data_IF_013545012636
#
_entry.id   IF_013545012636
#
_cell.length_a   1.000
_cell.length_b   1.000
_cell.length_c   1.000
_cell.angle_alpha   90.00
_cell.angle_beta   90.00
_cell.angle_gamma   90.00
#
_symmetry.space_group_name_H-M   'P 1'
#
loop_
_entity.id
_entity.type
_entity.pdbx_description
1 polymer ?
#
# COMPACT_ATOMS: atom_id res chain seq x y z
N UNK A 1 -48.29 28.67 -28.01
CA UNK A 1 -46.68 28.45 -26.88
C UNK A 1 -46.96 28.12 -24.97
N UNK A 2 -47.44 27.25 -24.69
CA UNK A 2 -46.87 26.18 -24.88
C UNK A 2 -46.38 26.06 -23.65
N UNK A 3 -47.22 26.10 -21.98
CA UNK A 3 -46.70 25.47 -20.52
C UNK A 3 -45.90 24.14 -20.42
N UNK A 4 -46.15 23.53 -21.38
CA UNK A 4 -44.73 22.47 -21.14
C UNK A 4 -43.43 22.69 -21.48
N UNK A 5 -43.33 24.21 -22.65
CA UNK A 5 -41.75 24.29 -22.58
C UNK A 5 -41.36 24.74 -21.49
N UNK A 6 -42.08 25.73 -20.32
CA UNK A 6 -41.34 26.24 -19.16
C UNK A 6 -41.48 25.20 -18.31
N UNK A 7 -42.58 24.13 -17.99
CA UNK A 7 -42.01 23.25 -17.29
C UNK A 7 -40.57 22.71 -17.55
N UNK A 8 -40.34 21.99 -18.32
CA UNK A 8 -38.88 21.35 -18.64
C UNK A 8 -37.83 21.67 -18.62
N UNK A 9 -37.79 23.98 -18.88
CA UNK A 9 -36.88 24.79 -18.75
C UNK A 9 -36.60 24.69 -16.95
N UNK A 10 -37.94 24.92 -16.52
CA UNK A 10 -37.84 24.79 -14.77
C UNK A 10 -37.29 23.47 -14.50
N UNK A 11 -37.46 22.80 -14.80
CA UNK A 11 -36.86 21.23 -14.34
C UNK A 11 -35.78 21.19 -15.03
N UNK A 12 -35.19 21.52 -15.51
CA UNK A 12 -33.20 21.91 -15.90
C UNK A 12 -33.02 22.30 -15.12
N UNK A 13 -33.24 23.16 -14.91
CA UNK A 13 -33.16 24.57 -14.13
C UNK A 13 -33.21 23.86 -12.36
N UNK A 14 -33.95 22.98 -12.29
CA UNK A 14 -34.30 22.78 -11.03
C UNK A 14 -33.45 21.51 -10.70
N UNK A 15 -32.99 21.06 -11.55
CA UNK A 15 -31.98 20.11 -11.23
C UNK A 15 -30.62 20.05 -11.62
N UNK A 16 -30.21 21.18 -12.33
CA UNK A 16 -28.98 21.83 -12.40
C UNK A 16 -28.99 22.04 -10.92
N UNK A 17 -30.04 23.31 -9.85
CA UNK A 17 -29.49 24.03 -8.83
C UNK A 17 -29.63 22.39 -8.19
N UNK A 18 -30.25 21.43 -7.77
CA UNK A 18 -29.61 20.39 -6.91
C UNK A 18 -28.96 19.67 -7.47
N UNK A 19 -27.86 19.70 -8.44
CA UNK A 19 -26.84 19.46 -8.50
C UNK A 19 -25.67 20.12 -8.06
N UNK A 20 -26.02 21.68 -7.45
CA UNK A 20 -25.37 22.88 -7.13
C UNK A 20 -25.02 22.61 -5.40
N UNK A 21 -26.27 21.97 -5.23
CA UNK A 21 -26.56 21.69 -4.08
C UNK A 21 -26.23 20.74 -3.30
N UNK A 22 -25.20 19.53 -4.16
CA UNK A 22 -24.12 18.49 -3.86
C UNK A 22 -22.83 19.15 -3.00
N UNK A 23 -22.50 19.19 -1.17
CA UNK A 23 -22.02 19.13 -0.51
C UNK A 23 -20.74 19.08 -1.15
N UNK A 24 -20.10 17.98 -1.83
CA UNK A 24 -18.76 17.61 -2.25
C UNK A 24 -18.30 18.36 -3.72
N UNK A 25 -19.34 19.12 -4.31
CA UNK A 25 -19.17 19.70 -5.18
C UNK A 25 -18.46 20.90 -4.71
N UNK A 26 -19.10 21.69 -3.69
CA UNK A 26 -18.51 22.63 -2.90
C UNK A 26 -17.52 23.05 -2.17
N UNK A 27 -17.37 21.44 -1.59
CA UNK A 27 -15.64 21.11 -1.15
C UNK A 27 -14.70 20.73 -2.05
N UNK A 28 -15.35 20.43 -2.95
CA UNK A 28 -14.12 20.54 -4.52
C UNK A 28 -13.79 21.80 -5.05
N UNK A 29 -14.52 22.58 -5.14
CA UNK A 29 -13.82 24.08 -5.58
C UNK A 29 -13.51 24.53 -4.60
N UNK A 30 -13.45 24.29 -3.20
CA UNK A 30 -13.05 25.21 -2.19
C UNK A 30 -11.59 24.62 -2.30
N UNK A 31 -11.64 23.08 -2.12
CA UNK A 31 -10.10 22.35 -2.87
C UNK A 31 -9.61 23.22 -3.72
N UNK A 32 -9.81 23.43 -5.00
CA UNK A 32 -9.49 24.09 -6.42
C UNK A 32 -8.59 25.27 -5.82
N UNK A 33 -10.03 26.26 -5.30
CA UNK A 33 -9.34 27.96 -4.69
C UNK A 33 -8.01 27.29 -3.91
N UNK A 34 -8.10 26.65 -2.90
CA UNK A 34 -6.87 26.83 -1.98
C UNK A 34 -5.39 25.96 -2.74
N UNK A 35 -5.75 24.95 -4.03
CA UNK A 35 -4.66 24.15 -4.48
C UNK A 35 -3.51 25.47 -5.49
N UNK A 36 -5.16 26.83 -6.34
CA UNK A 36 -4.31 28.13 -7.04
C UNK A 36 -3.83 28.83 -5.61
N UNK A 37 -4.53 29.08 -5.11
CA UNK A 37 -3.60 29.93 -4.10
C UNK A 37 -2.04 28.87 -3.26
N UNK A 38 -1.88 27.70 -3.00
CA UNK A 38 -0.80 27.70 -2.32
C UNK A 38 0.05 27.16 -3.99
N UNK A 39 -0.43 27.25 -5.05
CA UNK A 39 0.98 27.19 -5.94
C UNK A 39 1.01 28.90 -6.31
N UNK A 40 0.69 29.45 -6.13
CA UNK A 40 0.69 30.97 -6.09
C UNK A 40 1.44 31.55 -5.07
N UNK A 41 1.42 30.97 -4.18
CA UNK A 41 2.04 30.92 -2.71
C UNK A 41 3.78 30.82 -3.33
N UNK A 42 3.68 29.07 -3.58
CA UNK A 42 4.46 28.39 -3.62
C UNK A 42 5.95 28.89 -4.89
N UNK A 43 5.40 29.72 -6.24
CA UNK A 43 5.92 30.59 -7.39
C UNK A 43 6.21 31.19 -6.73
N UNK A 44 5.90 32.53 -5.40
CA UNK A 44 6.29 33.58 -5.26
C UNK A 44 7.26 33.41 -4.71
N UNK A 45 7.43 32.30 -3.70
CA UNK A 45 7.88 31.64 -2.59
C UNK A 45 9.76 31.60 -3.19
N UNK A 46 9.67 31.33 -4.65
CA UNK A 46 10.80 30.98 -5.25
C UNK A 46 11.23 32.73 -6.04
N UNK A 47 10.67 33.65 -6.08
CA UNK A 47 11.08 34.81 -6.46
C UNK A 47 11.85 35.82 -5.34
N UNK A 48 13.13 36.32 -5.71
CA UNK A 48 14.17 36.97 -4.86
C UNK A 48 13.71 38.28 -3.70
N UNK A 49 12.90 38.79 -4.01
CA UNK A 49 12.45 39.69 -3.83
C UNK A 49 11.22 39.78 -2.73
N UNK A 50 10.46 38.63 -3.34
CA UNK A 50 8.74 38.04 -2.64
C UNK A 50 8.60 37.09 -1.42
N UNK A 51 9.94 36.44 -1.72
CA UNK A 51 10.18 35.33 -0.75
C UNK A 51 10.00 35.53 0.91
N UNK A 52 10.51 36.42 1.23
CA UNK A 52 10.45 37.30 2.90
C UNK A 52 8.80 37.52 3.05
N UNK A 53 7.75 37.79 2.10
CA UNK A 53 6.37 37.49 2.22
C UNK A 53 5.85 37.45 2.81
N UNK A 54 5.90 35.82 1.72
CA UNK A 54 5.68 34.78 1.56
C UNK A 54 5.87 33.40 2.45
N UNK A 55 4.65 33.63 3.46
CA UNK A 55 4.68 31.93 4.08
C UNK A 55 3.58 30.91 3.31
N UNK A 56 4.76 29.83 3.63
CA UNK A 56 4.24 28.89 2.93
C UNK A 56 3.42 27.63 4.05
N UNK A 57 2.90 27.17 3.64
CA UNK A 57 1.94 25.72 4.53
C UNK A 57 3.21 25.64 5.37
N UNK A 58 3.16 24.86 6.61
CA UNK A 58 4.41 24.16 7.15
C UNK A 58 4.48 22.64 6.57
N UNK A 59 5.62 21.98 6.12
CA UNK A 59 5.33 20.61 5.73
C UNK A 59 4.97 19.07 6.51
N UNK A 60 4.00 18.70 6.13
CA UNK A 60 3.68 17.15 6.83
C UNK A 60 4.41 16.16 6.90
N UNK A 61 5.61 16.70 7.91
CA UNK A 61 6.81 15.71 8.33
C UNK A 61 6.51 14.11 8.50
N UNK A 62 6.04 14.32 9.88
CA UNK A 62 5.52 12.95 10.58
C UNK A 62 4.30 12.22 9.39
N UNK A 63 3.42 12.87 9.21
CA UNK A 63 2.82 11.91 7.93
C UNK A 63 2.96 11.47 6.84
N UNK A 64 4.17 12.37 6.62
CA UNK A 64 4.85 11.97 5.60
C UNK A 64 6.04 10.70 5.59
N UNK A 65 6.53 11.01 6.77
CA UNK A 65 7.88 9.59 7.03
C UNK A 65 7.00 8.61 7.77
N UNK A 66 5.82 8.84 8.11
CA UNK A 66 5.00 7.53 9.07
C UNK A 66 4.31 6.63 7.51
N UNK A 67 3.85 7.17 6.81
CA UNK A 67 2.94 6.77 4.99
C UNK A 67 4.62 6.16 4.30
N UNK A 68 5.56 7.20 4.04
CA UNK A 68 6.55 6.78 3.72
C UNK A 68 7.77 5.55 3.93
N UNK A 69 7.15 5.34 4.95
CA UNK A 69 7.70 3.72 6.06
C UNK A 69 7.10 2.79 5.71
N UNK A 70 5.83 2.82 5.58
CA UNK A 70 5.07 2.34 4.87
C UNK A 70 4.56 1.85 3.59
N UNK A 71 4.85 2.42 2.71
CA UNK A 71 5.54 2.42 0.86
C UNK A 71 6.67 1.55 0.89
N UNK A 72 7.52 1.76 1.52
CA UNK A 72 8.80 1.16 1.31
C UNK A 72 8.81 0.15 1.87
N UNK A 73 8.20 -0.31 2.73
CA UNK A 73 7.57 -1.58 2.96
C UNK A 73 7.33 -2.76 2.17
N UNK A 74 5.89 -2.21 1.45
CA UNK A 74 5.40 -2.46 0.74
C UNK A 74 5.96 -2.76 -0.41
N UNK A 75 7.06 -1.91 -1.06
CA UNK A 75 8.19 -2.02 -2.08
C UNK A 75 9.10 -3.48 -1.62
N UNK A 76 9.49 -3.71 -0.81
CA UNK A 76 10.57 -4.77 -0.37
C UNK A 76 9.42 -5.87 -0.26
N UNK A 77 8.32 -5.70 -0.01
CA UNK A 77 7.76 -7.33 0.12
C UNK A 77 7.39 -7.91 -0.96
N UNK A 78 7.19 -9.70 -0.87
CA UNK A 78 6.65 -10.45 -2.08
C UNK A 78 5.23 -10.00 -1.95
N UNK A 79 4.87 -9.62 -3.04
CA UNK A 79 3.26 -9.25 -4.17
C UNK A 79 2.60 -10.91 -4.78
N UNK A 80 1.74 -11.61 -3.70
CA UNK A 80 1.20 -12.05 -4.49
C UNK A 80 0.59 -11.71 -5.91
N UNK A 81 -0.34 -12.24 -6.35
CA UNK A 81 -0.61 -12.13 -8.02
C UNK A 81 -2.42 -11.67 -7.55
N UNK A 82 -2.92 -11.93 -6.92
CA UNK A 82 -4.03 -10.93 -6.45
C UNK A 82 -3.89 -9.89 -6.17
N UNK A 83 -2.67 -9.32 -5.64
CA UNK A 83 -2.75 -7.70 -5.01
C UNK A 83 -1.70 -7.12 -5.67
N UNK A 84 -1.29 -7.61 -7.05
CA UNK A 84 -0.68 -7.08 -8.20
C UNK A 84 -0.80 -5.32 -8.26
N UNK A 85 -1.87 -5.45 -8.72
CA UNK A 85 -2.40 -4.24 -9.15
C UNK A 85 -3.02 -3.41 -8.30
N UNK A 86 -3.70 -3.50 -7.16
CA UNK A 86 -3.68 -3.17 -5.20
C UNK A 86 -2.15 -2.23 -5.28
N UNK A 87 -1.37 -3.25 -5.05
CA UNK A 87 0.28 -2.59 -5.11
C UNK A 87 0.69 -1.69 -6.08
N UNK A 88 0.41 -1.48 -7.44
CA UNK A 88 0.68 -0.74 -8.62
C UNK A 88 0.30 0.37 -8.08
N UNK A 89 -1.43 0.70 -7.77
CA UNK A 89 -2.15 1.68 -7.70
C UNK A 89 -1.94 2.18 -6.24
N UNK A 90 -1.13 1.66 -5.48
CA UNK A 90 -0.82 2.36 -4.18
C UNK A 90 0.86 3.33 -5.13
N UNK A 91 1.52 2.81 -5.10
CA UNK A 91 3.10 3.23 -5.33
C UNK A 91 3.01 4.31 -6.33
N UNK A 92 1.71 4.06 -7.51
CA UNK A 92 1.53 5.48 -8.34
C UNK A 92 0.78 6.65 -8.00
N UNK A 93 0.05 5.96 -6.75
CA UNK A 93 0.01 7.48 -6.07
C UNK A 93 0.70 8.01 -4.94
N UNK A 94 1.87 7.19 -4.68
CA UNK A 94 2.72 7.50 -3.75
C UNK A 94 3.52 8.58 -4.61
N UNK A 95 4.08 8.08 -5.59
CA UNK A 95 4.78 8.93 -6.49
C UNK A 95 4.38 9.86 -6.71
N UNK A 96 3.12 10.48 -6.84
CA UNK A 96 2.31 11.82 -7.19
C UNK A 96 2.77 12.43 -5.83
N UNK A 97 2.12 11.76 -4.62
CA UNK A 97 1.67 12.11 -3.49
C UNK A 97 3.66 12.94 -2.92
N UNK A 98 4.53 12.23 -3.92
CA UNK A 98 5.81 12.47 -3.31
C UNK A 98 6.28 13.81 -4.44
N UNK A 99 5.46 13.62 -5.62
CA UNK A 99 5.77 15.17 -5.98
C UNK A 99 5.27 16.62 -5.73
N UNK A 100 3.71 16.00 -4.76
CA UNK A 100 3.39 17.57 -4.06
C UNK A 100 4.83 17.49 -2.86
N UNK A 101 4.97 17.04 -2.34
CA UNK A 101 5.76 17.15 -1.09
C UNK A 101 7.14 18.18 -1.90
N UNK A 102 7.69 17.52 -2.83
CA UNK A 102 9.08 17.64 -3.60
C UNK A 102 8.64 19.00 -3.92
N UNK A 103 7.89 19.52 -4.53
CA UNK A 103 7.14 20.45 -5.14
C UNK A 103 6.92 21.92 -3.86
N UNK A 104 6.89 21.61 -2.94
CA UNK A 104 6.32 22.30 -1.54
C UNK A 104 4.95 22.85 -1.42
N UNK A 105 4.18 21.70 -2.65
CA UNK A 105 2.90 21.64 -1.91
C UNK A 105 1.90 21.24 -0.49
N UNK A 106 2.66 21.96 0.15
CA UNK A 106 2.44 21.23 1.50
C UNK A 106 1.00 20.96 1.83
N UNK A 107 -0.06 22.01 1.80
CA UNK A 107 -1.46 21.60 2.08
C UNK A 107 -2.20 20.75 1.56
N UNK A 108 -1.65 20.57 0.02
CA UNK A 108 -2.28 19.37 -0.89
C UNK A 108 -1.55 18.21 -0.47
N UNK A 109 -0.40 18.39 -0.12
CA UNK A 109 0.24 17.00 0.14
C UNK A 109 -0.30 16.81 1.26
N UNK A 110 -0.63 17.30 2.28
CA UNK A 110 -1.42 16.85 3.63
C UNK A 110 -2.37 15.92 3.41
N UNK A 111 -3.42 16.93 2.78
CA UNK A 111 -4.66 16.36 2.46
C UNK A 111 -4.60 14.66 1.39
N UNK A 112 -3.36 14.83 0.27
CA UNK A 112 -3.83 13.39 -0.67
C UNK A 112 -3.20 12.68 0.76
N UNK A 113 -1.98 12.99 1.32
CA UNK A 113 -1.37 12.05 2.62
C UNK A 113 -2.50 11.12 3.34
N UNK A 114 -3.76 11.98 3.77
CA UNK A 114 -4.67 11.94 4.47
C UNK A 114 -5.80 10.54 3.85
N UNK A 115 -5.98 11.10 2.79
CA UNK A 115 -6.80 9.87 1.62
C UNK A 115 -5.91 8.70 1.18
N UNK A 116 -4.98 8.75 1.27
CA UNK A 116 -3.94 7.65 0.90
C UNK A 116 -3.72 6.60 2.45
N UNK A 117 -3.27 7.45 3.24
CA UNK A 117 -3.04 6.31 4.49
C UNK A 117 -3.50 5.22 4.57
N UNK A 118 -4.80 5.00 4.91
CA UNK A 118 -6.32 3.87 4.77
C UNK A 118 -5.66 3.09 3.72
N UNK A 119 -5.63 3.25 2.43
CA UNK A 119 -5.39 2.31 1.62
C UNK A 119 -3.81 2.09 1.72
N UNK A 120 -2.96 2.51 2.23
CA UNK A 120 -1.62 1.76 2.13
C UNK A 120 -1.50 0.67 3.75
N UNK A 121 -2.54 1.28 4.74
CA UNK A 121 -2.48 0.70 5.63
C UNK A 121 -3.06 -0.87 5.29
N UNK A 122 -4.02 -0.61 4.59
CA UNK A 122 -4.85 -1.89 4.19
C UNK A 122 -4.14 -2.92 3.05
N UNK A 123 -3.37 -2.46 2.28
CA UNK A 123 -2.77 -3.13 1.59
C UNK A 123 -1.48 -3.46 2.32
N UNK A 124 -0.74 -3.12 3.48
CA UNK A 124 0.31 -3.49 4.36
C UNK A 124 -0.23 -4.51 5.17
N UNK A 125 -1.75 -4.60 5.89
CA UNK A 125 -1.97 -5.16 6.37
C UNK A 125 -2.23 -7.00 5.82
N UNK A 126 -2.98 -7.10 4.41
CA UNK A 126 -3.11 -7.71 3.99
C UNK A 126 -1.88 -8.40 3.49
N UNK A 127 -1.40 -7.95 3.03
CA UNK A 127 0.52 -8.60 3.26
C UNK A 127 0.94 -9.21 4.02
N UNK A 128 0.79 -8.74 5.29
CA UNK A 128 1.72 -8.85 6.70
C UNK A 128 0.13 -10.65 6.92
N UNK A 129 -0.68 -10.36 6.61
CA UNK A 129 -1.85 -11.41 6.80
C UNK A 129 -1.18 -12.40 5.80
N UNK A 130 -0.91 -12.04 4.79
CA UNK A 130 -1.10 -13.51 3.36
C UNK A 130 0.28 -13.56 4.24
N UNK A 131 1.27 -13.01 4.42
CA UNK A 131 2.76 -13.61 4.98
C UNK A 131 2.65 -14.65 6.07
N UNK A 132 2.04 -14.11 7.04
CA UNK A 132 1.85 -14.80 8.10
C UNK A 132 0.95 -16.26 8.33
N UNK A 133 0.12 -16.26 7.71
CA UNK A 133 -0.79 -17.46 7.06
C UNK A 133 0.43 -18.40 5.90
N UNK A 134 1.33 -18.03 5.21
CA UNK A 134 2.01 -19.10 4.62
C UNK A 134 3.46 -19.60 5.55
N UNK A 135 3.50 -18.51 6.70
CA UNK A 135 4.68 -19.12 7.72
C UNK A 135 3.82 -20.13 8.41
N UNK A 136 2.90 -19.84 9.01
CA UNK A 136 1.85 -21.07 9.59
C UNK A 136 1.54 -22.04 9.15
N UNK A 137 1.25 -22.19 8.18
CA UNK A 137 1.06 -23.29 6.88
C UNK A 137 2.38 -24.31 6.90
N UNK A 138 3.54 -23.22 6.28
CA UNK A 138 5.01 -23.92 6.37
C UNK A 138 5.22 -25.03 7.81
N UNK A 139 5.40 -23.42 8.74
CA UNK A 139 5.32 -24.36 10.09
C UNK A 139 4.93 -25.57 10.78
N UNK A 140 3.42 -25.32 10.13
CA UNK A 140 2.84 -26.92 10.53
C UNK A 140 3.34 -28.35 9.56
N UNK A 141 3.41 -28.09 8.21
CA UNK A 141 4.30 -28.64 7.61
C UNK A 141 5.47 -29.81 7.82
N UNK A 142 6.33 -28.62 7.69
CA UNK A 142 7.06 -28.90 8.90
C UNK A 142 7.36 -29.52 9.73
N UNK A 143 6.71 -29.43 10.70
CA UNK A 143 6.34 -30.25 12.42
C UNK A 143 5.48 -31.64 11.62
N UNK A 144 4.95 -31.80 10.79
CA UNK A 144 5.07 -33.49 10.39
C UNK A 144 5.91 -34.04 9.74
N UNK A 145 6.55 -33.02 9.17
CA UNK A 145 8.01 -33.95 8.59
C UNK A 145 8.74 -34.37 9.70
N UNK A 146 9.24 -33.25 10.55
CA UNK A 146 10.04 -33.08 11.51
C UNK A 146 9.78 -34.45 12.65
N UNK A 147 8.30 -34.63 12.93
CA UNK A 147 8.22 -35.84 13.75
C UNK A 147 7.61 -37.09 13.04
N UNK A 148 7.88 -37.26 11.72
CA UNK A 148 8.13 -38.47 10.69
C UNK A 148 9.65 -38.57 11.02
N UNK A 149 10.51 -37.63 10.34
CA UNK A 149 12.04 -38.03 10.73
C UNK A 149 12.11 -38.50 11.82
N UNK A 150 12.16 -37.85 12.66
CA UNK A 150 12.74 -37.84 14.46
C UNK A 150 12.09 -39.91 14.50
N UNK A 151 10.93 -40.26 13.84
CA UNK A 151 10.72 -41.73 14.32
C UNK A 151 11.93 -42.35 13.29
N UNK A 152 11.97 -42.29 12.68
CA UNK A 152 13.01 -42.74 11.77
C UNK A 152 14.11 -42.99 11.50
N UNK A 153 14.58 -41.63 12.49
CA UNK A 153 16.28 -41.37 12.70
C UNK A 153 16.40 -42.26 13.63
N UNK A 154 16.02 -43.00 14.72
CA UNK A 154 15.94 -43.98 16.05
C UNK A 154 16.65 -44.69 15.64
N UNK A 155 16.45 -45.45 14.31
CA UNK A 155 16.69 -46.69 13.55
C UNK A 155 18.03 -46.00 12.59
N UNK A 156 18.11 -44.88 12.37
CA UNK A 156 19.11 -45.34 11.19
C UNK A 156 20.23 -44.14 11.26
N UNK A 157 21.69 -45.12 10.99
CA UNK A 157 22.42 -44.55 11.49
C UNK A 157 23.45 -44.18 10.28
N UNK A 158 24.64 -43.01 10.21
CA UNK A 158 25.49 -43.29 9.27
C UNK A 158 25.27 -41.74 8.20
N UNK A 159 25.57 -41.99 7.03
CA UNK A 159 24.83 -41.19 5.74
C UNK A 159 23.52 -41.17 5.11
N UNK A 160 22.59 -41.97 5.33
CA UNK A 160 21.29 -41.79 5.31
C UNK A 160 20.72 -40.94 6.86
N UNK A 161 21.04 -41.26 7.88
CA UNK A 161 21.02 -40.27 9.01
C UNK A 161 21.04 -38.86 8.80
N UNK A 162 22.48 -38.51 8.66
CA UNK A 162 23.25 -37.20 7.68
C UNK A 162 22.13 -37.33 6.48
N UNK A 163 21.71 -36.99 5.85
CA UNK A 163 20.88 -37.17 4.64
C UNK A 163 19.54 -36.61 5.23
N UNK A 164 18.70 -37.09 5.69
CA UNK A 164 17.80 -36.54 6.60
C UNK A 164 18.01 -35.46 6.75
N UNK A 165 18.85 -35.18 8.09
CA UNK A 165 18.74 -34.26 9.01
C UNK A 165 18.90 -32.58 8.47
N UNK A 166 19.83 -33.49 7.11
CA UNK A 166 20.39 -31.81 5.77
C UNK A 166 18.92 -31.73 5.04
N UNK A 167 18.05 -32.43 4.74
CA UNK A 167 17.12 -32.26 4.23
C UNK A 167 16.09 -31.26 5.11
N UNK A 168 15.95 -31.89 6.64
CA UNK A 168 15.10 -30.75 7.41
C UNK A 168 16.18 -29.76 7.57
N UNK A 169 17.30 -29.33 7.41
CA UNK A 169 18.12 -28.20 7.56
C UNK A 169 17.83 -27.42 6.50
N UNK A 170 17.35 -27.83 5.07
CA UNK A 170 17.36 -27.43 3.84
C UNK A 170 15.79 -26.56 4.14
N UNK A 171 14.74 -27.56 4.43
CA UNK A 171 13.37 -27.28 4.81
C UNK A 171 13.36 -25.66 5.74
N UNK A 172 14.08 -26.19 6.73
CA UNK A 172 14.33 -24.44 7.78
C UNK A 172 14.70 -23.23 7.10
N UNK A 173 15.85 -23.42 6.34
CA UNK A 173 16.45 -22.53 5.72
C UNK A 173 15.37 -22.01 4.72
N UNK A 174 14.78 -22.51 3.73
CA UNK A 174 13.61 -21.80 2.84
C UNK A 174 12.29 -20.80 3.41
N UNK A 175 12.16 -22.08 4.82
CA UNK A 175 11.49 -20.74 5.64
C UNK A 175 11.94 -19.90 6.08
N UNK A 176 13.11 -20.06 6.62
CA UNK A 176 13.78 -18.48 7.29
C UNK A 176 13.75 -16.98 5.97
N UNK A 177 13.92 -18.00 4.68
CA UNK A 177 14.40 -17.10 3.87
C UNK A 177 12.80 -16.56 2.84
N UNK A 178 11.80 -17.18 3.29
CA UNK A 178 10.53 -17.41 3.09
C UNK A 178 10.49 -17.67 1.98
N UNK A 179 11.04 -18.59 1.34
CA UNK A 179 10.87 -18.89 -0.21
C UNK A 179 9.99 -20.00 -0.11
N UNK A 180 8.07 -20.25 0.39
CA UNK A 180 7.63 -20.75 0.35
C UNK A 180 7.23 -21.54 -0.30
N UNK A 181 7.29 -21.23 -1.65
CA UNK A 181 7.17 -21.59 -2.95
C UNK A 181 7.90 -23.14 -3.39
N UNK A 182 9.45 -23.03 -3.21
CA UNK A 182 10.12 -23.50 -2.93
C UNK A 182 10.11 -25.09 -1.89
N UNK A 183 9.82 -24.45 -0.91
CA UNK A 183 9.69 -25.16 0.49
C UNK A 183 8.35 -26.11 0.03
N UNK A 184 7.38 -25.38 -0.64
CA UNK A 184 6.39 -26.22 -1.04
C UNK A 184 6.50 -27.78 -2.03
N UNK A 185 7.46 -27.40 -2.56
CA UNK A 185 8.20 -28.43 -3.71
C UNK A 185 8.93 -29.47 -2.81
N UNK A 186 9.42 -28.97 -1.84
CA UNK A 186 10.90 -29.95 -1.93
C UNK A 186 10.28 -30.54 -0.57
N UNK A 187 8.78 -30.19 0.46
CA UNK A 187 8.28 -30.73 1.44
C UNK A 187 7.70 -32.19 0.82
N UNK A 188 7.28 -32.86 -0.49
CA UNK A 188 6.84 -33.84 -1.52
C UNK A 188 7.13 -34.52 -1.62
N UNK A 189 8.58 -33.79 -1.87
CA UNK A 189 10.00 -35.23 -1.64
C UNK A 189 10.88 -35.33 -0.69
N UNK A 190 10.07 -35.69 0.60
CA UNK A 190 11.17 -36.44 1.37
C UNK A 190 11.65 -37.31 1.33
N UNK A 191 12.60 -37.30 1.62
CA UNK A 191 13.72 -38.57 1.48
C UNK A 191 13.93 -39.91 2.13
N UNK A 192 12.53 -40.04 2.85
CA UNK A 192 11.98 -41.04 3.91
C UNK A 192 10.71 -41.72 3.76
#
# INVERSE_FOLDING_TARGET
MGRKGLIKNLVVILTLTFFLSSCTLKERFQEFKEDNVERVKVLLSNLPLVRKYVSLYPPPKELYQEIKGMVEWIKGAKVPDLYKEEHKAVLKEWERIEGYYKKKYYKKCERELKRFKPKVETLKNKLETYRETLKREAMQRYQAVEQKAKKILKNKKGEERLRIELYLWKLRSLMALEDYEKFNQEIEHAPF
#
